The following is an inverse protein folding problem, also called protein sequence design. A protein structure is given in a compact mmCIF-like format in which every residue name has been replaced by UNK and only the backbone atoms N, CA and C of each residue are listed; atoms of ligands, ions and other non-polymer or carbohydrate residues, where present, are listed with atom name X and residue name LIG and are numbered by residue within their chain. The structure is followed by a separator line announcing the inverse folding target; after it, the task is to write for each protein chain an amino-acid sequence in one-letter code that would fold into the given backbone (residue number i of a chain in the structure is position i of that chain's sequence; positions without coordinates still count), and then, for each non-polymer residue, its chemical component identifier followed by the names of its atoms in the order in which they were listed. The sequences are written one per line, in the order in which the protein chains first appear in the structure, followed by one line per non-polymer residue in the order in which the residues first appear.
data_IF_145713530525
#
_entry.id   IF_145713530525
#
_cell.length_a   1.000
_cell.length_b   1.000
_cell.length_c   1.000
_cell.angle_alpha   90.00
_cell.angle_beta   90.00
_cell.angle_gamma   90.00
#
_symmetry.space_group_name_H-M   'P 1'
#
loop_
_entity.id
_entity.type
_entity.pdbx_description
1 polymer ?
#
# COMPACT_ATOMS: atom_id res chain seq x y z
N UNK A 1 -18.48 19.82 1.09
CA UNK A 1 -16.80 20.02 1.19
C UNK A 1 -16.46 18.80 0.88
N UNK A 2 -15.72 18.75 -0.84
CA UNK A 2 -15.43 17.91 -1.87
C UNK A 2 -13.97 17.04 -1.10
N UNK A 3 -14.09 16.45 -0.80
CA UNK A 3 -13.42 15.46 0.19
C UNK A 3 -11.95 14.82 -0.69
N UNK A 4 -12.24 14.35 -1.47
CA UNK A 4 -10.89 13.28 -2.43
C UNK A 4 -10.97 13.50 -3.46
N UNK A 5 -11.43 14.56 -4.57
CA UNK A 5 -12.11 15.18 -6.01
C UNK A 5 -11.85 13.35 -6.67
N UNK A 6 -13.18 12.62 -6.54
CA UNK A 6 -12.60 11.34 -7.38
C UNK A 6 -13.04 11.57 -8.62
N UNK A 7 -13.35 11.22 -9.36
CA UNK A 7 -14.03 11.37 -10.94
C UNK A 7 -14.87 10.05 -10.57
N UNK A 8 -14.69 9.48 -9.95
CA UNK A 8 -15.72 7.77 -9.99
C UNK A 8 -15.43 7.66 -8.62
N UNK A 9 -16.34 7.19 -7.86
CA UNK A 9 -16.35 6.33 -6.77
C UNK A 9 -16.14 4.94 -6.73
N UNK A 10 -15.12 3.82 -6.64
CA UNK A 10 -14.47 2.78 -6.73
C UNK A 10 -15.89 1.77 -6.19
N UNK A 11 -15.69 0.69 -6.37
CA UNK A 11 -16.60 -0.43 -5.93
C UNK A 11 -15.96 -0.51 -4.16
N UNK A 12 -14.89 -0.30 -3.83
CA UNK A 12 -14.63 -0.59 -2.10
C UNK A 12 -15.48 0.27 -1.59
N UNK A 13 -15.64 1.77 -2.10
CA UNK A 13 -16.60 2.61 -1.10
C UNK A 13 -17.45 2.29 -1.66
N UNK A 14 -18.45 1.86 -2.16
CA UNK A 14 -19.53 1.43 -2.26
C UNK A 14 -20.05 0.14 -1.84
N UNK A 15 -19.16 -0.72 -1.53
CA UNK A 15 -19.53 -1.98 -0.99
C UNK A 15 -19.38 -1.78 0.88
N UNK A 16 -18.45 -0.70 0.88
CA UNK A 16 -18.51 -0.22 3.04
C UNK A 16 -20.13 0.97 2.66
N UNK A 17 -20.78 1.28 1.84
CA UNK A 17 -21.69 1.97 1.88
C UNK A 17 -22.82 1.44 2.88
N UNK A 18 -22.90 0.06 3.27
CA UNK A 18 -23.52 -0.74 3.60
C UNK A 18 -23.38 -0.48 5.15
N UNK A 19 -22.12 -0.37 5.26
CA UNK A 19 -21.87 0.61 7.16
C UNK A 19 -21.54 1.40 6.78
N UNK A 20 -22.43 2.66 7.31
CA UNK A 20 -21.82 3.63 7.28
C UNK A 20 -21.15 4.44 8.44
N UNK A 21 -20.96 4.55 9.49
CA UNK A 21 -19.94 4.36 10.46
C UNK A 21 -18.57 4.03 9.98
N UNK A 22 -18.65 2.74 9.93
CA UNK A 22 -17.32 2.29 9.30
C UNK A 22 -16.45 2.89 7.85
N UNK A 23 -17.37 3.03 7.19
CA UNK A 23 -17.13 3.87 5.79
C UNK A 23 -16.34 5.12 6.05
N UNK A 24 -17.24 6.00 7.53
CA UNK A 24 -16.43 7.24 7.40
C UNK A 24 -15.46 7.24 8.15
N UNK A 25 -15.11 6.35 9.24
CA UNK A 25 -13.64 6.05 9.55
C UNK A 25 -12.71 5.52 8.80
N UNK A 26 -12.96 4.68 7.72
CA UNK A 26 -11.87 4.30 6.39
C UNK A 26 -11.28 5.50 5.65
N UNK A 27 -12.57 6.30 5.28
CA UNK A 27 -12.55 7.66 4.51
C UNK A 27 -11.44 8.41 5.00
N UNK A 28 -11.69 8.63 6.58
CA UNK A 28 -10.99 9.98 6.89
C UNK A 28 -9.46 9.35 6.81
N UNK A 29 -9.44 8.22 7.94
CA UNK A 29 -7.71 7.22 7.76
C UNK A 29 -7.21 7.32 6.34
N UNK A 30 -7.88 6.65 5.32
CA UNK A 30 -7.26 7.02 3.74
C UNK A 30 -6.76 8.38 3.73
N UNK A 31 -8.22 9.04 4.07
CA UNK A 31 -7.06 10.54 3.46
C UNK A 31 -6.65 11.05 4.48
N UNK A 32 -6.08 11.03 5.67
CA UNK A 32 -5.03 11.34 6.76
C UNK A 32 -3.78 10.62 6.32
N UNK A 33 -3.79 9.55 5.98
CA UNK A 33 -2.40 8.59 5.70
C UNK A 33 -2.28 8.52 4.38
N UNK A 34 -2.97 8.94 3.69
CA UNK A 34 -2.49 9.01 2.06
C UNK A 34 -2.29 10.70 1.66
N UNK A 35 -2.20 11.90 2.43
CA UNK A 35 -1.93 13.11 2.29
C UNK A 35 -0.58 13.56 1.98
N UNK A 36 -0.11 14.53 1.29
CA UNK A 36 1.08 15.16 1.00
C UNK A 36 1.62 14.78 2.57
N UNK A 37 3.41 14.37 2.99
CA UNK A 37 3.77 15.08 3.99
C UNK A 37 5.57 14.10 3.74
N UNK A 38 6.10 14.01 4.95
CA UNK A 38 7.77 13.52 4.42
C UNK A 38 7.83 12.32 3.35
N UNK A 39 6.88 11.57 3.34
CA UNK A 39 6.66 10.87 1.89
C UNK A 39 5.85 11.25 0.93
N UNK A 40 6.63 11.26 -0.54
CA UNK A 40 6.00 11.55 -1.56
C UNK A 40 4.28 10.56 -1.76
N UNK A 41 3.36 11.42 -2.51
CA UNK A 41 2.36 10.52 -2.81
C UNK A 41 2.83 9.05 -3.45
N UNK A 42 3.44 9.52 -4.33
CA UNK A 42 4.08 8.28 -5.33
C UNK A 42 4.64 7.14 -4.88
N UNK A 43 5.08 7.59 -3.63
CA UNK A 43 6.05 6.21 -2.42
C UNK A 43 5.23 5.68 -1.87
N UNK A 44 3.74 6.13 -1.54
CA UNK A 44 2.76 5.79 -0.26
C UNK A 44 2.45 4.80 -1.39
N UNK A 45 1.71 5.40 -2.24
CA UNK A 45 1.04 3.75 -3.41
C UNK A 45 1.65 2.90 -3.58
N UNK A 46 3.63 2.97 -4.03
CA UNK A 46 4.44 1.87 -4.42
C UNK A 46 4.41 0.90 -2.97
N UNK A 47 4.33 1.90 -2.11
CA UNK A 47 4.19 1.02 -0.64
C UNK A 47 2.80 0.02 -0.68
N UNK A 48 1.65 0.82 -0.87
CA UNK A 48 0.46 0.14 -1.13
C UNK A 48 0.74 -0.82 -1.64
N UNK A 49 0.71 -0.94 -2.93
CA UNK A 49 1.03 -1.78 -4.23
C UNK A 49 2.08 -3.13 -3.49
N UNK A 50 3.18 -2.94 -2.99
CA UNK A 50 4.00 -4.10 -2.14
C UNK A 50 3.33 -4.75 -1.57
N UNK A 51 2.72 -4.06 -0.41
CA UNK A 51 1.73 -4.53 0.57
C UNK A 51 0.50 -5.53 -0.23
N UNK A 52 -0.39 -4.58 -0.81
CA UNK A 52 -1.45 -5.52 -1.87
C UNK A 52 -1.02 -7.12 -2.51
N UNK A 53 0.47 -7.19 -3.43
CA UNK A 53 0.68 -7.68 -3.59
C UNK A 53 1.28 -8.73 -3.02
N UNK A 54 1.73 -8.46 -1.77
CA UNK A 54 2.34 -9.58 -0.78
C UNK A 54 0.66 -10.02 0.08
N UNK A 55 -0.04 -9.12 0.04
CA UNK A 55 -1.29 -9.78 0.82
C UNK A 55 -1.99 -10.89 -0.16
N UNK A 56 -2.10 -10.73 -1.28
CA UNK A 56 -2.49 -11.38 -2.65
C UNK A 56 -4.10 -10.81 -3.12
N UNK A 57 -4.25 -9.39 -2.39
CA UNK A 57 -5.17 -8.88 -2.86
C UNK A 57 -5.29 -8.20 -4.37
N UNK A 58 -5.95 -9.00 -4.71
CA UNK A 58 -6.47 -8.21 -6.62
C UNK A 58 -6.78 -7.09 -6.96
N UNK A 59 -7.94 -6.37 -6.02
CA UNK A 59 -8.63 -5.61 -6.26
C UNK A 59 -7.57 -4.39 -5.79
N UNK A 60 -7.09 -4.31 -4.83
CA UNK A 60 -6.29 -3.60 -4.38
C UNK A 60 -4.94 -3.58 -5.14
N UNK A 61 -4.38 -4.70 -5.37
CA UNK A 61 -3.16 -4.25 -6.49
C UNK A 61 -3.71 -3.15 -7.76
N UNK A 62 -4.85 -3.67 -8.17
CA UNK A 62 -5.45 -3.03 -9.18
C UNK A 62 -5.48 -1.40 -9.06
N UNK A 63 -6.30 -1.23 -7.66
CA UNK A 63 -6.49 -0.22 -7.67
C UNK A 63 -5.21 0.81 -6.67
N UNK A 64 -4.71 0.57 -6.29
CA UNK A 64 -3.28 1.18 -6.13
C UNK A 64 -2.47 1.49 -7.16
N UNK A 65 -2.19 0.07 -8.10
CA UNK A 65 -1.18 0.31 -9.29
C UNK A 65 -1.98 1.14 -9.93
N UNK A 66 -3.45 1.70 -10.77
CA UNK A 66 -3.71 3.04 -11.15
C UNK A 66 -3.78 3.99 -10.46
N UNK A 67 -3.81 4.36 -9.09
CA UNK A 67 -3.35 5.47 -8.58
C UNK A 67 -2.12 5.54 -8.55
N UNK A 68 -1.04 4.99 -8.98
CA UNK A 68 0.47 5.15 -8.27
C UNK A 68 0.45 5.40 -9.91
N UNK A 69 0.03 4.92 -11.10
CA UNK A 69 0.33 5.18 -12.50
C UNK A 69 -0.36 6.94 -12.74
N UNK A 70 -1.26 7.11 -12.22
CA UNK A 70 -1.88 8.64 -11.93
C UNK A 70 -1.28 9.28 -11.40
N UNK A 71 0.11 9.10 -10.64
CA UNK A 71 0.87 9.85 -9.84
C UNK A 71 2.50 9.69 -10.55
N UNK A 72 2.57 9.46 -11.85
CA UNK A 72 4.06 9.02 -12.19
C UNK A 72 4.54 7.76 -11.89
N UNK A 73 4.25 6.80 -11.84
CA UNK A 73 4.83 5.54 -11.85
C UNK A 73 4.60 5.14 -13.24
N UNK A 74 6.05 4.61 -13.74
CA UNK A 74 6.23 3.91 -14.68
C UNK A 74 5.91 2.24 -14.73
N UNK A 75 6.33 1.51 -15.88
CA UNK A 75 6.16 0.31 -15.39
C UNK A 75 7.83 -0.57 -15.32
N UNK A 76 8.72 0.67 -15.11
CA UNK A 76 10.05 -0.14 -14.33
C UNK A 76 9.94 -0.21 -13.03
N UNK A 77 9.18 1.17 -12.90
CA UNK A 77 8.93 1.27 -11.04
C UNK A 77 8.21 -0.06 -10.67
N UNK A 78 7.05 -0.06 -11.40
CA UNK A 78 6.15 -1.33 -11.02
C UNK A 78 6.82 -2.47 -11.00
N UNK A 79 8.02 -2.88 -12.08
CA UNK A 79 8.92 -4.37 -12.13
C UNK A 79 9.79 -4.24 -10.66
N UNK A 80 9.89 -2.74 -10.67
CA UNK A 80 11.18 -3.04 -9.15
C UNK A 80 10.98 -3.13 -8.21
N UNK A 81 9.11 -2.04 -7.86
CA UNK A 81 8.79 -2.76 -6.45
C UNK A 81 8.18 -4.05 -6.36
N UNK A 82 7.40 -5.25 -7.23
CA UNK A 82 7.13 -6.13 -7.50
C UNK A 82 8.46 -7.12 -6.96
N UNK A 83 9.75 -6.82 -7.41
CA UNK A 83 10.89 -7.71 -7.45
C UNK A 83 11.40 -7.05 -5.68
N UNK A 84 11.29 -6.02 -5.22
CA UNK A 84 11.16 -6.29 -3.67
C UNK A 84 10.50 -6.57 -3.04
N UNK A 85 9.26 -6.45 -3.44
CA UNK A 85 8.05 -6.71 -2.65
C UNK A 85 8.23 -8.60 -2.57
N UNK A 86 8.55 -9.22 -3.78
CA UNK A 86 8.93 -10.74 -3.80
C UNK A 86 10.12 -11.81 -3.22
N UNK A 87 11.27 -10.25 -3.12
CA UNK A 87 12.40 -10.81 -2.36
C UNK A 87 11.91 -10.85 -1.02
N UNK A 88 12.05 -9.54 -0.33
CA UNK A 88 11.54 -9.61 0.95
C UNK A 88 10.17 -11.02 1.51
N UNK A 89 9.61 -11.20 0.69
CA UNK A 89 8.47 -12.13 1.20
C UNK A 89 9.18 -13.50 1.14
N UNK A 90 10.29 -13.85 0.21
CA UNK A 90 11.13 -14.91 0.08
C UNK A 90 11.95 -15.06 1.09
N UNK A 91 12.42 -13.60 1.47
CA UNK A 91 14.07 -13.49 2.69
C UNK A 91 13.26 -13.79 4.14
N UNK A 92 12.08 -12.86 4.21
CA UNK A 92 11.31 -12.84 5.53
C UNK A 92 10.55 -14.67 5.44
N UNK A 93 10.30 -15.24 4.96
CA UNK A 93 9.89 -16.47 5.18
C UNK A 93 11.28 -17.85 5.65
N UNK A 94 12.81 -17.60 5.08
CA UNK A 94 13.53 -17.98 5.32
C UNK A 94 14.30 -17.67 6.97
N UNK A 95 13.98 -16.17 7.25
CA UNK A 95 14.61 -15.61 8.08
C UNK A 95 13.32 -16.48 9.66
N UNK A 96 11.99 -16.25 9.33
CA UNK A 96 11.14 -17.09 10.30
C UNK A 96 11.63 -18.55 10.83
N UNK A 97 11.38 -19.35 9.08
CA UNK A 97 12.17 -20.43 9.01
C UNK A 97 13.55 -20.54 10.06
N UNK A 98 14.40 -20.50 10.00
CA UNK A 98 15.52 -20.45 10.76
C UNK A 98 15.40 -19.55 12.30
N UNK A 99 14.32 -18.99 12.40
CA UNK A 99 14.46 -18.33 14.12
C UNK A 99 15.74 -17.75 14.38
N UNK A 100 16.40 -16.85 13.26
CA UNK A 100 17.39 -16.40 13.78
C UNK A 100 17.48 -15.05 14.76
N UNK A 101 17.94 -14.94 15.33
CA UNK A 101 18.26 -13.81 16.75
C UNK A 101 18.22 -12.50 15.96
N UNK A 102 18.05 -11.62 16.42
CA UNK A 102 18.30 -10.23 16.26
C UNK A 102 19.83 -10.14 16.57
N UNK A 103 20.33 -9.43 15.37
CA UNK A 103 21.75 -8.95 15.65
C UNK A 103 21.90 -7.70 16.57
N UNK A 104 22.54 -7.55 17.57
CA UNK A 104 22.82 -6.73 18.43
C UNK A 104 23.46 -5.34 17.59
N UNK A 105 24.15 -5.89 16.38
CA UNK A 105 24.45 -4.87 15.76
C UNK A 105 23.54 -3.65 15.52
N UNK A 106 21.88 -4.01 15.39
CA UNK A 106 21.06 -3.49 14.80
C UNK A 106 20.55 -2.66 16.10
N UNK A 107 20.53 -3.02 17.78
CA UNK A 107 19.86 -2.75 18.15
C UNK A 107 20.52 -0.91 18.94
N UNK A 108 21.59 -0.77 18.34
CA UNK A 108 22.09 -0.30 19.54
C UNK A 108 23.03 0.84 18.16
N UNK A 109 22.27 1.30 17.31
CA UNK A 109 22.62 2.60 15.99
C UNK A 109 21.32 3.45 16.51
#
# INVERSE_FOLDING_TARGET
MVTRQVDRVNNFWKAMAHHPPTLRQVWEEVKTVMAPGALDPLVKEMIYVAVSATNGCEYCTYSHTAAARAKGMTEEMLGEVLAVAALANKTNRLANGYRMPVDDAFLNT
#
